data_IF_442814933435
#
_entry.id   IF_442814933435
#
_cell.length_a   1.000
_cell.length_b   1.000
_cell.length_c   1.000
_cell.angle_alpha   90.00
_cell.angle_beta   90.00
_cell.angle_gamma   90.00
#
_symmetry.space_group_name_H-M   'P 1'
#
loop_
_entity.id
_entity.type
_entity.pdbx_description
1 polymer ?
#
# COMPACT_ATOMS: atom_id res chain seq x y z
N UNK A 1 -4.51 -26.21 7.01
CA UNK A 1 -4.58 -24.98 6.96
C UNK A 1 -4.36 -24.59 5.49
N UNK A 2 -5.20 -24.08 4.64
CA UNK A 2 -4.78 -23.63 3.58
C UNK A 2 -3.96 -22.64 3.78
N UNK A 3 -3.03 -22.14 2.26
CA UNK A 3 -2.04 -21.44 2.40
C UNK A 3 -2.47 -20.38 1.72
N UNK A 4 -3.26 -19.27 1.89
CA UNK A 4 -3.75 -18.16 1.79
C UNK A 4 -3.60 -16.74 2.47
N UNK A 5 -3.70 -15.36 2.25
CA UNK A 5 -3.58 -14.16 2.64
C UNK A 5 -4.60 -13.85 1.48
N UNK A 6 -6.05 -13.36 2.68
CA UNK A 6 -7.05 -13.33 1.55
C UNK A 6 -7.12 -11.24 2.28
N UNK A 7 -6.18 -11.06 3.01
CA UNK A 7 -6.44 -9.23 3.61
C UNK A 7 -5.42 -9.09 4.18
N UNK A 8 -5.20 -7.76 4.10
CA UNK A 8 -4.23 -7.18 4.69
C UNK A 8 -4.25 -5.68 5.18
N UNK A 9 -4.15 -5.31 6.30
CA UNK A 9 -4.52 -4.13 7.07
C UNK A 9 -3.43 -3.55 7.28
N UNK A 10 -3.46 -2.19 6.70
CA UNK A 10 -2.13 -1.34 7.30
C UNK A 10 -2.73 -0.03 7.87
N UNK A 11 -1.71 0.08 8.95
CA UNK A 11 -1.92 1.29 9.85
C UNK A 11 -1.51 2.16 9.66
N UNK A 12 -2.69 3.36 9.33
CA UNK A 12 -2.08 4.67 8.80
C UNK A 12 -2.53 5.86 9.93
N UNK A 13 -1.45 6.67 9.32
CA UNK A 13 -1.80 7.91 10.63
C UNK A 13 -2.74 9.17 10.07
N UNK A 14 -3.34 9.47 8.62
CA UNK A 14 -3.89 9.98 8.48
C UNK A 14 -4.79 8.75 7.57
N UNK A 15 -6.13 8.42 7.58
CA UNK A 15 -6.90 8.21 6.94
C UNK A 15 -7.22 8.64 5.45
N UNK A 16 -7.62 9.72 5.69
CA UNK A 16 -8.10 10.34 4.48
C UNK A 16 -6.90 10.89 3.97
N UNK A 17 -5.65 11.13 3.80
CA UNK A 17 -4.77 11.02 2.91
C UNK A 17 -4.36 9.57 2.14
N UNK A 18 -4.10 8.49 2.80
CA UNK A 18 -3.96 7.41 2.61
C UNK A 18 -5.03 7.39 1.51
N UNK A 19 -6.73 7.24 1.95
CA UNK A 19 -7.77 6.77 0.93
C UNK A 19 -7.46 7.46 -0.38
N UNK A 20 -6.91 9.34 -0.19
CA UNK A 20 -6.92 10.09 -1.33
C UNK A 20 -5.72 9.66 -2.31
N UNK A 21 -4.66 9.09 -1.57
CA UNK A 21 -3.11 8.07 -2.25
C UNK A 21 -4.00 7.18 -3.31
N UNK A 22 -4.47 6.41 -2.66
CA UNK A 22 -4.69 5.08 -3.52
C UNK A 22 -5.80 5.35 -4.33
N UNK A 23 -7.01 6.41 -4.31
CA UNK A 23 -7.35 7.01 -5.23
C UNK A 23 -7.02 7.96 -6.33
N UNK A 24 -5.91 8.41 -6.28
CA UNK A 24 -4.72 9.11 -7.04
C UNK A 24 -4.36 7.80 -8.42
N UNK A 25 -3.77 6.88 -7.20
CA UNK A 25 -3.52 5.40 -8.32
C UNK A 25 -4.47 4.93 -9.22
N UNK A 26 -6.19 5.68 -9.06
CA UNK A 26 -6.80 5.01 -9.66
C UNK A 26 -7.80 4.07 -8.83
N UNK A 27 -7.75 3.34 -7.61
CA UNK A 27 -8.17 2.77 -7.51
C UNK A 27 -9.55 3.23 -6.93
N UNK A 28 -10.92 1.86 -6.71
CA UNK A 28 -12.11 2.38 -6.38
C UNK A 28 -12.07 1.68 -5.16
N UNK A 29 -12.40 2.18 -4.09
CA UNK A 29 -13.23 1.69 -2.57
C UNK A 29 -14.51 1.48 -2.31
N UNK A 30 -15.10 0.36 -1.62
CA UNK A 30 -16.21 0.43 -1.44
C UNK A 30 -16.75 0.35 -0.24
N UNK A 31 -17.49 1.94 -0.07
CA UNK A 31 -18.10 2.64 1.42
C UNK A 31 -18.38 3.88 1.32
N UNK A 32 -19.07 4.06 2.49
CA UNK A 32 -19.24 5.58 2.16
C UNK A 32 -18.41 6.15 3.07
N UNK A 33 -18.32 7.71 3.49
CA UNK A 33 -17.76 8.44 3.73
C UNK A 33 -17.53 8.16 5.21
N UNK A 34 -17.95 7.41 5.93
CA UNK A 34 -18.19 7.47 7.35
C UNK A 34 -17.88 6.03 7.77
N UNK A 35 -17.22 5.40 7.39
CA UNK A 35 -16.27 4.34 7.51
C UNK A 35 -14.71 4.46 8.03
N UNK A 36 -14.68 4.33 9.69
CA UNK A 36 -13.53 4.18 10.16
C UNK A 36 -12.35 3.69 9.30
N UNK A 37 -12.63 2.65 8.33
CA UNK A 37 -11.75 2.03 7.93
C UNK A 37 -12.29 1.93 6.09
N UNK A 38 -11.30 1.37 4.97
CA UNK A 38 -11.16 2.05 3.72
C UNK A 38 -10.89 0.68 3.47
N UNK A 39 -11.50 -0.32 2.47
CA UNK A 39 -11.45 -1.54 1.94
C UNK A 39 -11.41 -1.10 0.33
N UNK A 40 -9.78 -1.52 0.02
CA UNK A 40 -9.54 -1.54 -1.52
C UNK A 40 -9.32 -3.07 -2.07
N UNK A 41 -10.72 -3.29 -3.01
CA UNK A 41 -10.38 -4.71 -4.22
C UNK A 41 -8.97 -4.87 -4.55
N UNK A 42 -8.05 -5.59 -4.70
CA UNK A 42 -7.13 -5.69 -5.11
C UNK A 42 -6.76 -7.34 -5.56
N UNK A 43 -7.16 -7.52 -6.68
CA UNK A 43 -6.92 -8.72 -7.37
C UNK A 43 -7.73 -9.91 -6.30
N UNK A 44 -7.24 -10.84 -5.69
CA UNK A 44 -8.18 -12.05 -4.50
C UNK A 44 -8.06 -11.47 -3.72
N UNK A 45 -6.94 -10.62 -3.63
CA UNK A 45 -7.03 -10.05 -1.95
C UNK A 45 -7.84 -8.73 -1.46
N UNK A 46 -7.93 -8.33 -0.60
CA UNK A 46 -8.39 -6.74 -0.01
C UNK A 46 -7.51 -6.17 0.51
N UNK A 47 -6.97 -4.95 0.51
CA UNK A 47 -6.04 -4.05 1.28
C UNK A 47 -6.83 -2.93 2.20
N UNK A 48 -6.75 -3.34 3.00
CA UNK A 48 -7.60 -2.72 4.06
C UNK A 48 -6.90 -1.07 4.54
N UNK A 49 -7.42 0.11 5.04
CA UNK A 49 -7.02 1.02 5.84
C UNK A 49 -7.32 1.15 6.71
N UNK A 50 -6.69 1.27 7.74
CA UNK A 50 -7.54 1.83 9.16
C UNK A 50 -6.29 2.68 10.20
N UNK A 51 -6.82 3.30 11.14
CA UNK A 51 -6.71 3.94 12.25
C UNK A 51 -5.10 3.30 12.49
N UNK A 52 -3.97 3.56 12.76
CA UNK A 52 -2.53 3.09 13.10
C UNK A 52 -2.60 2.59 14.91
N UNK A 53 -3.53 3.34 15.47
CA UNK A 53 -3.74 3.52 16.98
C UNK A 53 -4.89 2.26 17.47
N UNK A 54 -6.18 2.48 16.40
CA UNK A 54 -7.31 1.05 16.81
C UNK A 54 -6.26 0.22 16.27
N UNK A 55 -5.96 -0.10 14.99
CA UNK A 55 -4.93 -1.71 14.88
C UNK A 55 -3.87 -2.12 15.77
N UNK A 56 -3.09 -0.89 16.46
CA UNK A 56 -2.35 -1.51 17.61
C UNK A 56 -3.01 -2.40 18.91
N UNK A 57 -4.45 -1.20 19.13
CA UNK A 57 -5.21 -1.69 20.56
C UNK A 57 -5.65 -3.11 19.84
N UNK A 58 -6.00 -3.73 18.43
CA UNK A 58 -7.18 -4.56 18.26
C UNK A 58 -5.74 -5.65 17.74
N UNK A 59 -4.81 -5.48 17.81
CA UNK A 59 -3.87 -6.36 17.11
C UNK A 59 -3.22 -6.77 18.55
N UNK A 60 -3.59 -6.04 19.66
CA UNK A 60 -2.67 -6.50 21.03
C UNK A 60 -0.81 -5.85 21.00
N UNK A 61 -1.01 -4.89 20.43
CA UNK A 61 0.65 -4.33 20.21
C UNK A 61 0.81 -3.22 20.78
N UNK A 62 2.29 -3.01 21.29
CA UNK A 62 2.29 -1.19 21.54
C UNK A 62 3.70 -1.43 20.37
N UNK A 63 2.59 -0.03 19.54
CA UNK A 63 3.26 0.31 18.22
C UNK A 63 4.52 1.32 18.89
N UNK A 64 5.63 1.14 18.74
CA UNK A 64 6.75 1.59 18.85
C UNK A 64 7.39 2.89 17.68
N UNK A 65 6.08 2.78 16.46
CA UNK A 65 6.34 3.65 15.50
C UNK A 65 7.63 3.05 14.47
N UNK A 66 7.73 3.95 13.53
CA UNK A 66 8.49 3.58 12.53
C UNK A 66 8.45 2.46 11.50
N UNK A 67 9.29 1.76 10.53
CA UNK A 67 9.16 1.55 9.46
C UNK A 67 8.40 -0.53 9.43
N UNK A 68 8.76 -1.08 10.56
CA UNK A 68 7.89 -2.04 10.82
C UNK A 68 8.56 -3.42 9.85
N UNK A 69 9.15 -3.02 8.92
CA UNK A 69 9.94 -4.65 8.30
C UNK A 69 9.24 -5.31 6.82
N UNK A 70 7.92 -4.16 6.63
CA UNK A 70 7.26 -5.52 5.82
C UNK A 70 7.10 -4.10 4.59
N UNK A 71 7.30 -4.66 3.22
CA UNK A 71 6.89 -4.30 1.55
C UNK A 71 5.89 -5.22 1.01
N UNK A 72 4.80 -4.03 0.25
CA UNK A 72 4.10 -4.95 -0.41
C UNK A 72 4.56 -4.40 -1.75
N UNK A 73 4.32 -5.20 -2.57
CA UNK A 73 5.20 -5.29 -4.37
C UNK A 73 4.25 -5.33 -4.66
N UNK A 74 4.22 -4.72 -6.36
CA UNK A 74 3.48 -4.84 -6.88
C UNK A 74 4.33 -5.36 -8.54
N UNK A 75 4.36 -6.28 -9.07
CA UNK A 75 4.86 -6.91 -10.11
C UNK A 75 4.51 -6.35 -11.71
N UNK A 76 5.09 -6.18 -12.23
CA UNK A 76 4.57 -5.84 -13.84
C UNK A 76 5.39 -6.72 -14.49
N UNK A 77 4.57 -6.44 -15.97
CA UNK A 77 5.43 -7.32 -17.11
C UNK A 77 6.66 -6.74 -17.93
N UNK A 78 6.93 -5.73 -17.20
CA UNK A 78 8.15 -4.86 -18.30
C UNK A 78 8.90 -3.70 -16.70
N UNK A 79 10.19 -3.55 -17.43
CA UNK A 79 10.69 -2.89 -16.57
C UNK A 79 10.21 -1.34 -17.30
N UNK A 80 9.59 -0.83 -18.41
CA UNK A 80 8.98 0.24 -18.91
C UNK A 80 7.96 0.68 -18.14
N UNK A 81 7.10 -0.43 -17.88
CA UNK A 81 5.66 -0.54 -16.54
C UNK A 81 6.46 -0.23 -15.15
N UNK A 82 7.66 -0.42 -14.36
CA UNK A 82 7.95 0.05 -13.68
C UNK A 82 7.97 1.37 -13.55
N UNK A 83 8.51 1.84 -14.55
CA UNK A 83 8.65 3.62 -14.70
C UNK A 83 7.48 3.89 -14.98
N UNK A 84 6.35 3.65 -15.28
CA UNK A 84 5.08 3.85 -15.38
C UNK A 84 4.48 4.41 -13.92
N UNK A 85 4.21 3.02 -12.83
CA UNK A 85 4.01 2.89 -12.29
C UNK A 85 4.62 3.72 -10.88
N UNK A 86 6.21 3.82 -11.06
CA UNK A 86 6.40 4.79 -10.77
C UNK A 86 6.29 6.28 -10.66
N UNK A 87 6.43 6.61 -12.01
CA UNK A 87 5.34 8.08 -12.57
C UNK A 87 4.07 8.54 -11.74
N UNK A 88 3.31 7.61 -11.89
CA UNK A 88 1.89 7.55 -11.31
C UNK A 88 1.54 7.71 -10.25
N UNK A 89 2.75 7.34 -9.08
CA UNK A 89 2.59 6.76 -7.88
C UNK A 89 3.47 8.74 -7.15
N UNK A 90 4.63 8.95 -8.08
CA UNK A 90 5.10 10.19 -8.01
C UNK A 90 3.26 11.27 -7.97
N UNK A 91 2.85 11.17 -9.34
CA UNK A 91 1.34 11.93 -9.31
C UNK A 91 0.38 11.39 -8.86
N UNK A 92 0.38 10.71 -7.47
CA UNK A 92 -0.51 10.99 -6.77
C UNK A 92 0.07 11.42 -5.53
N UNK A 93 1.12 11.52 -5.20
CA UNK A 93 1.84 12.39 -3.76
C UNK A 93 2.73 11.51 -3.40
N UNK A 94 3.10 10.17 -3.61
CA UNK A 94 4.03 9.05 -3.20
C UNK A 94 5.40 10.16 -3.13
N UNK A 95 5.86 9.48 -1.74
CA UNK A 95 7.78 9.84 -1.75
C UNK A 95 8.76 8.85 -2.44
N UNK A 96 9.31 8.99 -3.50
CA UNK A 96 10.08 8.10 -4.21
C UNK A 96 11.18 7.84 -3.26
N UNK A 97 11.36 6.86 -2.87
CA UNK A 97 12.87 6.55 -2.30
C UNK A 97 13.22 6.17 -2.71
N UNK A 98 13.37 4.90 -4.10
CA UNK A 98 14.04 4.91 -5.10
C UNK A 98 13.47 4.45 -6.67
N UNK A 99 14.50 5.75 -7.28
CA UNK A 99 14.01 5.75 -8.56
C UNK A 99 14.09 4.31 -9.66
N UNK A 100 13.20 4.16 -10.43
CA UNK A 100 13.70 2.87 -11.24
C UNK A 100 14.82 2.17 -11.81
N UNK A 101 15.36 1.58 -11.38
CA UNK A 101 16.20 0.82 -12.38
C UNK A 101 16.95 -0.61 -11.73
N UNK A 102 17.70 -0.98 -12.26
CA UNK A 102 18.16 -2.70 -11.82
C UNK A 102 18.60 -2.86 -11.10
N UNK A 103 18.37 -4.20 -10.31
CA UNK A 103 19.04 -4.09 -8.93
C UNK A 103 20.03 -5.36 -9.09
N UNK A 104 20.73 -5.11 -7.78
CA UNK A 104 21.71 -6.25 -7.22
C UNK A 104 21.30 -7.60 -7.31
N UNK A 105 20.20 -7.71 -7.41
CA UNK A 105 19.74 -9.27 -7.42
C UNK A 105 18.93 -9.44 -8.42
N UNK A 106 18.66 -8.95 -9.35
CA UNK A 106 18.25 -9.12 -10.58
C UNK A 106 16.88 -8.32 -10.68
N UNK A 107 16.18 -7.73 -12.06
CA UNK A 107 15.65 -7.35 -12.18
C UNK A 107 15.53 -6.03 -12.15
N UNK A 108 14.26 -5.11 -12.62
CA UNK A 108 14.40 -3.43 -12.28
C UNK A 108 12.89 -2.74 -11.45
N UNK A 109 13.46 -2.27 -10.64
CA UNK A 109 12.68 -1.94 -9.44
C UNK A 109 12.65 -0.35 -9.10
N UNK A 110 11.44 0.45 -9.04
CA UNK A 110 11.67 1.35 -8.16
C UNK A 110 10.88 0.84 -6.19
N UNK A 111 10.64 2.00 -6.02
CA UNK A 111 10.27 2.23 -4.50
C UNK A 111 9.82 3.90 -3.86
N UNK A 112 8.36 3.67 -3.46
CA UNK A 112 7.66 4.25 -3.00
C UNK A 112 6.93 4.95 -1.70
#
# INVERSE_FOLDING_TARGET
MEQRVSLVTLGVADLERARSFYKGLGWSSSGEVADDVVFFQAGGMVLALWDRAKLAEDSAVTDGGGWGGVTLAYNVRSPEEVDRAIDEARGAGARIGREPAETFWGGYSGVF
#
